data_IF_524800512580
#
_entry.id   IF_524800512580
#
_cell.length_a   1.000
_cell.length_b   1.000
_cell.length_c   1.000
_cell.angle_alpha   90.00
_cell.angle_beta   90.00
_cell.angle_gamma   90.00
#
_symmetry.space_group_name_H-M   'P 1'
#
loop_
_entity.id
_entity.type
_entity.pdbx_description
1 polymer ?
#
# COMPACT_ATOMS: atom_id res chain seq x y z
N UNK A 1 -3.72 18.21 -8.06
CA UNK A 1 -3.59 18.77 -7.21
C UNK A 1 -2.62 18.34 -6.02
N UNK A 2 -1.57 19.66 -5.52
CA UNK A 2 -0.59 19.06 -4.47
C UNK A 2 -1.51 18.47 -3.21
N UNK A 3 -1.43 17.26 -2.68
CA UNK A 3 -1.51 17.06 -1.17
C UNK A 3 -0.42 17.81 -0.12
N UNK A 4 -1.08 18.32 0.21
CA UNK A 4 -0.47 18.97 1.79
C UNK A 4 -0.60 18.30 2.96
N UNK A 5 0.71 17.48 3.58
CA UNK A 5 0.61 16.63 4.60
C UNK A 5 0.90 17.55 5.82
N UNK A 6 -0.02 17.25 6.50
CA UNK A 6 -0.10 18.21 8.11
C UNK A 6 -0.81 17.27 9.30
N UNK A 7 -0.13 17.12 10.07
CA UNK A 7 -0.52 15.99 11.40
C UNK A 7 -1.45 17.43 12.36
N UNK A 8 -1.13 18.79 12.25
CA UNK A 8 -1.70 19.90 12.54
C UNK A 8 -2.90 20.37 11.97
N UNK A 9 -4.07 19.90 12.78
CA UNK A 9 -5.61 20.18 12.52
C UNK A 9 -5.79 21.88 12.68
N UNK A 10 -7.49 22.06 12.11
CA UNK A 10 -7.00 23.77 11.90
C UNK A 10 -7.93 23.72 13.18
N UNK A 11 -7.80 24.81 13.36
CA UNK A 11 -9.00 25.39 14.95
C UNK A 11 -10.19 25.43 14.30
N UNK A 12 -11.06 25.87 12.85
CA UNK A 12 -12.34 25.59 13.02
C UNK A 12 -12.44 25.17 11.20
N UNK A 13 -13.35 24.38 11.07
CA UNK A 13 -13.36 24.02 9.43
C UNK A 13 -14.93 23.67 9.93
N UNK A 14 -15.77 24.58 7.81
CA UNK A 14 -16.71 24.02 8.02
C UNK A 14 -17.34 22.33 7.32
N UNK A 15 -16.23 22.28 6.28
CA UNK A 15 -16.59 21.00 5.58
C UNK A 15 -15.47 20.53 5.20
N UNK A 16 -14.94 19.08 5.90
CA UNK A 16 -13.65 18.44 5.20
C UNK A 16 -14.15 16.89 4.40
N UNK A 17 -12.89 16.87 3.59
CA UNK A 17 -12.84 15.21 3.43
C UNK A 17 -12.74 14.80 4.19
N UNK A 18 -13.62 13.40 4.25
CA UNK A 18 -13.68 12.54 5.07
C UNK A 18 -13.16 11.32 4.21
N UNK A 19 -12.00 10.54 5.31
CA UNK A 19 -11.37 9.23 4.81
C UNK A 19 -11.61 8.18 5.83
N UNK A 20 -12.99 7.46 5.79
CA UNK A 20 -13.34 6.37 6.80
C UNK A 20 -13.58 5.42 6.38
N UNK A 21 -13.08 4.13 7.29
CA UNK A 21 -12.58 2.84 6.66
C UNK A 21 -13.62 1.64 7.86
N UNK A 22 -13.78 0.74 7.36
CA UNK A 22 -14.10 -0.30 7.62
C UNK A 22 -13.35 -1.51 7.45
N UNK A 23 -12.05 -1.77 8.29
CA UNK A 23 -11.41 -3.13 7.48
C UNK A 23 -10.64 -2.46 6.15
N UNK A 24 -10.53 -2.79 4.96
CA UNK A 24 -10.08 -2.55 4.13
C UNK A 24 -11.40 -1.61 2.85
N UNK A 25 -12.19 -1.74 3.31
CA UNK A 25 -13.27 -0.50 2.74
C UNK A 25 -13.04 0.34 2.97
N UNK A 26 -13.37 1.73 2.28
CA UNK A 26 -13.54 3.19 2.25
C UNK A 26 -14.70 3.17 2.33
N UNK A 27 -15.58 4.44 2.95
CA UNK A 27 -16.70 5.09 2.62
C UNK A 27 -16.73 5.60 1.46
N UNK A 28 -17.52 5.86 0.75
CA UNK A 28 -17.66 6.49 -0.33
C UNK A 28 -19.36 7.35 -0.07
N UNK A 29 -19.53 8.19 -0.83
CA UNK A 29 -20.97 9.27 -1.10
C UNK A 29 -21.12 8.67 -2.73
N UNK A 30 -22.61 8.41 -2.66
CA UNK A 30 -23.07 7.97 -4.24
C UNK A 30 -23.95 8.99 -4.70
N UNK A 31 -23.46 9.92 -5.59
CA UNK A 31 -24.01 11.38 -5.84
C UNK A 31 -24.74 11.09 -7.35
N UNK A 32 -25.34 10.58 -7.70
CA UNK A 32 -25.82 10.79 -9.42
C UNK A 32 -24.74 9.70 -10.24
N UNK A 33 -24.63 8.51 -9.43
CA UNK A 33 -24.06 7.23 -10.08
C UNK A 33 -22.59 7.48 -10.24
N UNK A 34 -22.04 8.88 -9.51
CA UNK A 34 -20.60 9.29 -9.28
C UNK A 34 -20.07 8.36 -7.98
N UNK A 35 -18.65 8.31 -7.77
CA UNK A 35 -18.53 7.36 -6.04
C UNK A 35 -17.75 8.76 -6.36
N UNK A 36 -17.42 9.40 -4.75
CA UNK A 36 -17.27 9.91 -4.51
C UNK A 36 -16.56 10.19 -2.57
N UNK A 37 -15.52 11.02 -2.67
CA UNK A 37 -15.02 10.39 -1.41
C UNK A 37 -16.01 11.69 -0.65
N UNK A 38 -16.29 11.77 0.92
CA UNK A 38 -17.71 12.15 1.55
C UNK A 38 -17.04 13.57 1.92
N UNK A 39 -17.65 15.02 1.41
CA UNK A 39 -17.36 15.90 2.06
C UNK A 39 -18.49 16.70 3.06
N UNK A 40 -18.31 16.69 3.94
CA UNK A 40 -19.17 17.02 5.25
C UNK A 40 -18.69 17.47 6.38
N UNK A 41 -19.47 18.24 7.52
CA UNK A 41 -18.63 18.68 8.13
C UNK A 41 -18.18 17.51 9.89
N UNK A 42 -18.73 16.64 9.94
CA UNK A 42 -18.47 15.30 10.73
C UNK A 42 -19.04 14.22 10.54
N UNK A 43 -18.12 13.05 10.22
CA UNK A 43 -19.68 11.74 9.94
C UNK A 43 -20.54 11.61 10.99
N UNK A 44 -20.64 12.05 12.29
CA UNK A 44 -21.68 11.63 13.34
C UNK A 44 -23.09 12.34 12.88
N UNK A 45 -22.69 13.70 12.10
CA UNK A 45 -24.49 14.40 12.18
C UNK A 45 -24.80 13.34 10.21
N UNK A 46 -24.54 12.62 9.77
CA UNK A 46 -24.56 11.35 9.10
C UNK A 46 -25.11 10.05 9.91
N UNK A 47 -25.20 9.69 10.98
CA UNK A 47 -24.84 8.74 12.01
C UNK A 47 -24.24 7.72 11.58
N UNK A 48 -23.18 8.09 11.09
CA UNK A 48 -21.71 6.76 11.02
C UNK A 48 -20.82 7.51 12.33
N UNK A 49 -20.97 6.30 12.78
CA UNK A 49 -19.94 6.68 14.41
C UNK A 49 -18.25 5.91 13.92
N UNK A 50 -17.79 7.00 14.27
CA UNK A 50 -16.23 6.54 13.77
C UNK A 50 -15.19 6.57 15.19
N UNK A 51 -13.72 5.69 15.22
CA UNK A 51 -13.39 6.04 16.06
C UNK A 51 -12.65 7.56 16.35
N UNK A 52 -11.22 8.00 16.99
CA UNK A 52 -10.70 9.00 16.96
C UNK A 52 -10.38 9.60 15.78
N UNK A 53 -10.75 10.72 15.05
CA UNK A 53 -10.62 11.17 13.78
C UNK A 53 -9.00 11.58 13.32
N UNK A 54 -8.33 11.68 12.86
CA UNK A 54 -6.88 12.00 12.74
C UNK A 54 -6.71 13.17 11.44
N UNK A 55 -6.06 14.34 11.83
CA UNK A 55 -6.60 15.30 10.53
C UNK A 55 -5.22 14.62 9.78
N UNK A 56 -4.83 14.60 8.56
CA UNK A 56 -3.71 14.38 7.67
C UNK A 56 -3.53 15.43 6.55
N UNK A 57 -4.42 16.35 6.63
CA UNK A 57 -3.47 17.44 5.86
C UNK A 57 -4.70 18.10 4.86
N UNK A 58 -4.61 18.69 3.97
CA UNK A 58 -5.45 19.28 2.81
C UNK A 58 -5.29 18.90 1.36
N UNK A 59 -5.95 18.92 0.91
CA UNK A 59 -6.40 18.45 -0.69
C UNK A 59 -6.77 20.11 -1.33
N UNK A 60 -5.96 20.51 -2.25
CA UNK A 60 -5.95 21.99 -1.76
C UNK A 60 -6.62 22.56 -1.16
N UNK A 61 -7.58 23.10 -1.01
CA UNK A 61 -8.20 24.21 0.15
C UNK A 61 -9.26 23.40 1.34
N UNK A 62 -8.93 22.42 0.69
CA UNK A 62 -10.41 21.13 1.48
C UNK A 62 -9.83 20.44 2.30
N UNK A 63 -9.75 20.55 3.85
CA UNK A 63 -9.20 19.69 5.10
C UNK A 63 -9.28 18.06 4.71
N UNK A 64 -8.69 17.34 5.30
CA UNK A 64 -8.79 16.16 4.94
C UNK A 64 -8.63 15.19 6.49
N UNK A 65 -9.24 14.09 6.89
CA UNK A 65 -9.63 13.73 7.60
C UNK A 65 -9.60 11.98 7.55
N UNK A 66 -9.17 11.37 8.20
CA UNK A 66 -9.48 9.55 8.51
C UNK A 66 -9.69 9.36 9.26
N UNK A 67 -10.61 8.04 9.74
CA UNK A 67 -10.62 7.51 10.89
C UNK A 67 -11.70 6.40 10.62
N UNK A 68 -11.30 5.56 11.74
CA UNK A 68 -12.00 3.93 11.25
C UNK A 68 -14.07 4.12 11.77
N UNK A 69 -14.71 3.00 10.87
CA UNK A 69 -15.96 3.54 11.12
C UNK A 69 -16.15 2.14 12.68
N UNK A 70 -16.91 2.30 13.25
CA UNK A 70 -17.00 1.37 14.17
C UNK A 70 -18.78 1.08 14.48
N UNK A 71 -19.50 1.10 13.37
CA UNK A 71 -20.92 0.99 13.15
C UNK A 71 -21.02 -0.25 12.43
N UNK A 72 -22.18 -1.08 12.83
CA UNK A 72 -22.36 -2.24 11.00
C UNK A 72 -23.37 -1.66 10.29
N UNK A 73 -24.15 -0.02 10.96
CA UNK A 73 -25.30 0.17 10.26
C UNK A 73 -24.80 0.65 9.14
N UNK A 74 -25.59 0.65 8.05
CA UNK A 74 -25.27 0.93 6.47
C UNK A 74 -26.30 2.32 6.67
N UNK A 75 -25.32 3.85 6.23
CA UNK A 75 -26.08 4.72 5.59
C UNK A 75 -26.50 4.92 4.43
N UNK A 76 -28.08 5.72 4.59
CA UNK A 76 -28.33 5.97 3.24
C UNK A 76 -27.68 7.37 2.49
N UNK A 77 -27.04 6.74 1.15
CA UNK A 77 -26.63 7.84 0.57
C UNK A 77 -24.79 7.29 0.66
N UNK A 78 -24.69 6.62 1.15
CA UNK A 78 -23.19 6.00 1.45
C UNK A 78 -22.91 4.33 1.19
N UNK A 79 -22.16 4.13 0.60
CA UNK A 79 -21.55 2.65 0.52
C UNK A 79 -20.04 2.22 1.04
N UNK A 80 -19.79 1.32 1.13
CA UNK A 80 -18.46 0.98 1.66
C UNK A 80 -17.56 -0.02 0.45
N UNK A 81 -17.30 0.71 -0.15
CA UNK A 81 -15.86 -0.05 -1.65
C UNK A 81 -14.67 -0.80 -0.99
N UNK A 82 -14.38 -1.92 -1.28
CA UNK A 82 -12.77 -2.00 -1.20
C UNK A 82 -11.90 -1.26 -1.93
N UNK A 83 -10.80 -0.60 -0.98
CA UNK A 83 -10.11 0.50 -1.17
C UNK A 83 -9.11 -0.41 -2.68
N UNK A 84 -9.15 -1.27 -3.46
CA UNK A 84 -8.92 -2.15 -4.34
C UNK A 84 -9.48 -1.67 -5.49
N UNK A 85 -11.31 -1.93 -5.16
CA UNK A 85 -12.02 -1.51 -6.36
C UNK A 85 -11.98 0.21 -6.37
N UNK A 86 -12.22 0.72 -5.39
CA UNK A 86 -11.93 2.06 -5.58
C UNK A 86 -11.45 3.18 -6.59
N UNK A 87 -9.69 2.47 -7.07
CA UNK A 87 -9.12 2.76 -7.36
C UNK A 87 -9.53 3.37 -9.18
N UNK A 88 -10.65 2.15 -9.70
CA UNK A 88 -10.60 2.79 -11.13
C UNK A 88 -12.11 3.51 -11.01
N UNK A 89 -12.42 3.91 -9.82
CA UNK A 89 -13.77 4.81 -9.43
C UNK A 89 -13.49 6.29 -9.28
N UNK A 90 -11.76 6.92 -8.78
CA UNK A 90 -11.67 8.37 -8.20
C UNK A 90 -10.43 8.23 -9.06
N UNK A 91 -10.19 9.47 -8.93
CA UNK A 91 -8.31 10.08 -9.33
C UNK A 91 -7.40 9.48 -8.51
N UNK A 92 -5.92 9.61 -9.00
CA UNK A 92 -5.21 8.69 -8.43
C UNK A 92 -4.66 9.43 -7.51
N UNK A 93 -4.75 11.15 -7.42
CA UNK A 93 -4.80 12.18 -6.37
C UNK A 93 -5.17 11.44 -5.07
N UNK A 94 -6.63 11.41 -5.45
CA UNK A 94 -7.88 10.92 -4.02
C UNK A 94 -7.15 9.60 -3.97
N UNK A 95 -6.97 8.03 -4.63
CA UNK A 95 -6.47 7.48 -4.01
C UNK A 95 -5.12 7.09 -3.38
N UNK A 96 -4.35 8.18 -4.00
CA UNK A 96 -2.71 8.08 -2.89
C UNK A 96 -3.62 8.65 -1.54
N UNK A 97 -4.22 9.60 -1.61
CA UNK A 97 -4.67 10.09 -0.25
C UNK A 97 -5.36 9.43 0.20
N UNK A 98 -6.13 8.31 0.17
CA UNK A 98 -7.65 7.65 0.88
C UNK A 98 -5.97 6.34 1.12
N UNK A 99 -5.10 5.61 0.41
CA UNK A 99 -4.15 4.68 0.83
C UNK A 99 -3.09 5.33 2.33
N UNK A 100 -2.63 6.53 2.09
CA UNK A 100 -1.86 7.12 3.34
C UNK A 100 -3.28 7.39 4.13
N UNK A 101 -4.43 7.73 4.24
CA UNK A 101 -5.12 7.86 4.94
C UNK A 101 -5.48 6.34 6.04
N UNK A 102 -5.65 4.87 5.46
CA UNK A 102 -5.82 3.54 5.67
C UNK A 102 -4.24 3.47 6.12
N UNK A 103 -3.26 4.04 5.82
CA UNK A 103 -2.26 3.47 6.76
C UNK A 103 -1.83 4.20 7.88
N UNK A 104 -2.46 5.42 7.97
CA UNK A 104 -2.37 6.02 9.19
C UNK A 104 -3.56 5.69 10.33
N UNK A 105 -4.54 5.18 9.73
CA UNK A 105 -5.69 4.56 10.78
C UNK A 105 -5.42 3.42 11.51
N UNK A 106 -4.88 2.66 10.16
CA UNK A 106 -4.48 1.17 10.91
C UNK A 106 -3.31 1.67 11.94
N UNK A 107 -2.31 2.45 11.76
CA UNK A 107 -1.14 3.03 12.48
C UNK A 107 -1.83 3.26 13.73
N UNK A 108 -2.67 4.33 14.20
CA UNK A 108 -3.40 4.57 14.93
C UNK A 108 -4.14 3.62 15.67
N UNK A 109 -4.64 2.55 15.32
CA UNK A 109 -5.48 1.83 16.31
C UNK A 109 -4.01 0.44 16.56
N UNK A 110 -3.85 0.24 15.93
CA UNK A 110 -2.40 -0.98 15.95
C UNK A 110 -2.05 -0.21 16.99
N UNK A 111 -1.24 1.12 17.55
CA UNK A 111 -0.37 1.32 17.93
C UNK A 111 -1.09 2.29 19.77
N UNK A 112 -1.94 1.79 20.37
CA UNK A 112 -2.85 2.04 21.28
C UNK A 112 -2.43 2.11 22.56
N UNK A 113 -0.79 1.01 22.29
CA UNK A 113 -0.35 0.42 23.75
C UNK A 113 1.12 0.76 23.25
N UNK A 114 2.20 1.22 24.43
CA UNK A 114 3.62 1.23 24.04
C UNK A 114 3.94 -0.21 24.06
N UNK A 115 5.28 -0.75 22.98
CA UNK A 115 5.62 -2.21 22.98
C UNK A 115 6.82 -2.07 24.02
N UNK A 116 7.15 -1.14 24.79
CA UNK A 116 8.51 -1.07 25.93
C UNK A 116 7.50 -1.50 26.92
N UNK A 117 6.59 -1.04 27.56
CA UNK A 117 5.93 -0.89 28.78
C UNK A 117 4.70 -1.16 28.96
N UNK A 118 4.04 -1.23 28.23
CA UNK A 118 2.56 -2.37 28.01
C UNK A 118 1.31 -0.70 28.23
N UNK A 119 2.08 0.91 28.79
CA UNK A 119 1.23 1.86 29.21
C UNK A 119 0.36 2.47 27.54
N UNK A 120 -0.70 3.35 27.90
CA UNK A 120 -1.31 3.75 27.23
C UNK A 120 -0.96 4.83 26.30
N UNK A 121 -0.44 5.07 25.04
CA UNK A 121 0.22 5.71 24.14
C UNK A 121 -1.01 7.18 24.09
N UNK A 122 0.19 7.82 23.96
CA UNK A 122 -0.14 9.73 23.26
C UNK A 122 0.19 10.23 22.13
N UNK A 123 -1.06 10.69 21.42
CA UNK A 123 -0.99 11.23 20.46
C UNK A 123 -0.24 11.98 20.38
N UNK A 124 1.04 12.77 19.39
CA UNK A 124 1.96 13.68 19.19
C UNK A 124 0.79 14.74 18.88
N UNK A 125 1.10 16.30 19.08
CA UNK A 125 0.51 17.26 18.71
C UNK A 125 0.84 17.89 17.30
N UNK A 126 1.74 17.65 17.00
CA UNK A 126 2.48 18.32 16.01
C UNK A 126 2.88 17.70 14.70
N UNK A 127 3.27 16.10 14.67
CA UNK A 127 3.61 14.85 14.18
C UNK A 127 2.91 14.02 13.99
N UNK A 128 2.48 12.87 12.90
CA UNK A 128 2.10 11.83 12.53
C UNK A 128 3.36 10.81 14.07
N UNK A 129 2.83 11.13 15.27
CA UNK A 129 3.39 10.30 16.14
C UNK A 129 2.96 10.09 17.22
N UNK A 130 3.29 8.96 18.40
CA UNK A 130 2.75 8.59 19.26
C UNK A 130 4.00 8.65 20.71
N UNK A 131 3.42 8.95 21.97
CA UNK A 131 4.47 9.07 23.17
C UNK A 131 4.17 8.22 24.20
N UNK A 132 5.04 7.63 24.62
CA UNK A 132 4.53 6.71 25.73
C UNK A 132 5.11 7.98 27.06
N UNK A 133 3.76 8.16 27.89
CA UNK A 133 4.06 8.62 28.88
C UNK A 133 4.84 8.66 30.04
N UNK A 134 4.97 6.96 30.35
CA UNK A 134 5.78 6.37 31.01
C UNK A 134 6.86 6.30 30.84
N UNK A 135 7.46 5.78 29.29
CA UNK A 135 8.97 6.24 29.36
C UNK A 135 9.45 6.31 28.15
N UNK A 136 8.67 7.28 27.71
CA UNK A 136 9.19 8.47 26.92
C UNK A 136 9.76 7.79 25.52
N UNK A 137 9.09 6.56 25.29
CA UNK A 137 9.29 5.90 23.93
C UNK A 137 8.45 7.14 22.63
N UNK A 138 8.78 6.94 21.60
CA UNK A 138 8.17 7.61 20.18
C UNK A 138 8.02 6.81 19.30
N UNK A 139 6.82 6.67 18.87
CA UNK A 139 6.47 5.67 17.63
C UNK A 139 5.85 6.50 16.18
N UNK A 140 6.58 6.33 15.45
CA UNK A 140 6.01 6.79 14.20
C UNK A 140 5.49 5.99 13.46
N UNK A 141 4.66 6.24 12.42
CA UNK A 141 3.75 5.03 11.46
C UNK A 141 5.16 4.17 11.14
N UNK A 142 4.63 2.91 10.94
CA UNK A 142 5.11 1.82 10.48
C UNK A 142 5.46 1.52 9.28
N UNK A 143 6.15 1.86 8.25
CA UNK A 143 6.44 1.01 6.70
C UNK A 143 7.16 0.03 6.74
N UNK A 144 7.13 -0.95 6.23
CA UNK A 144 7.83 -2.12 6.05
C UNK A 144 8.17 -2.02 4.90
N UNK A 145 9.76 -2.26 4.78
CA UNK A 145 10.62 -2.06 3.09
C UNK A 145 10.33 -3.46 2.41
N UNK A 146 9.72 -3.44 1.25
CA UNK A 146 9.99 -4.90 0.42
C UNK A 146 10.31 -4.32 -1.10
N UNK A 147 11.50 -5.22 -1.50
CA UNK A 147 11.95 -5.41 -2.72
C UNK A 147 10.83 -5.93 -3.97
N UNK A 148 10.30 -5.61 -4.83
CA UNK A 148 9.79 -6.20 -5.94
C UNK A 148 10.61 -6.06 -7.37
N UNK A 149 10.91 -7.03 -8.09
CA UNK A 149 11.99 -7.10 -9.29
C UNK A 149 11.78 -7.94 -10.50
N UNK A 150 12.09 -6.85 -11.70
CA UNK A 150 11.77 -7.80 -12.60
C UNK A 150 12.89 -8.27 -13.44
N UNK A 151 13.06 -9.63 -13.42
CA UNK A 151 14.07 -10.42 -13.69
C UNK A 151 14.42 -10.68 -15.51
N UNK A 152 15.41 -10.74 -16.25
CA UNK A 152 15.52 -10.83 -17.59
C UNK A 152 16.61 -10.92 -18.45
N UNK A 153 16.34 -12.48 -18.80
CA UNK A 153 17.34 -13.25 -19.57
C UNK A 153 16.92 -13.07 -21.29
N UNK A 154 17.76 -12.91 -21.99
CA UNK A 154 17.71 -13.17 -23.45
C UNK A 154 16.00 -12.59 -23.87
N UNK A 155 16.21 -11.69 -23.50
CA UNK A 155 14.45 -10.38 -24.04
C UNK A 155 13.11 -11.73 -23.15
N UNK A 156 13.54 -12.44 -22.15
CA UNK A 156 12.11 -12.64 -21.71
C UNK A 156 12.21 -12.37 -20.02
N UNK A 157 11.12 -12.57 -19.70
CA UNK A 157 10.94 -11.91 -18.12
C UNK A 157 10.73 -12.81 -17.05
N UNK A 158 11.22 -12.93 -15.95
CA UNK A 158 10.61 -14.40 -15.07
C UNK A 158 9.55 -13.64 -14.33
N UNK A 159 8.19 -14.26 -14.87
CA UNK A 159 7.25 -14.63 -13.89
C UNK A 159 7.11 -15.80 -13.05
N UNK A 160 6.49 -15.49 -12.03
CA UNK A 160 5.81 -16.77 -11.02
C UNK A 160 4.41 -16.64 -10.19
N UNK A 161 4.03 -17.56 -10.04
CA UNK A 161 3.39 -18.11 -9.44
C UNK A 161 2.93 -18.60 -7.92
N UNK A 162 2.22 -17.90 -6.93
CA UNK A 162 2.30 -18.09 -5.71
C UNK A 162 1.34 -19.48 -5.53
N UNK A 163 1.68 -20.55 -4.42
CA UNK A 163 0.68 -21.31 -4.17
C UNK A 163 -0.39 -20.86 -3.75
N UNK A 164 -1.71 -21.37 -4.47
CA UNK A 164 -3.17 -21.27 -3.98
C UNK A 164 -3.33 -19.70 -4.71
N UNK A 165 -2.48 -19.04 -5.88
CA UNK A 165 -2.58 -18.01 -6.93
C UNK A 165 -2.45 -18.17 -8.36
N UNK A 166 -4.12 -18.00 -9.05
CA UNK A 166 -3.70 -18.14 -10.26
C UNK A 166 -2.95 -17.00 -11.16
N UNK A 167 -2.51 -15.84 -10.30
CA UNK A 167 -1.51 -14.77 -11.09
C UNK A 167 -0.42 -15.14 -10.72
N UNK A 168 0.31 -14.76 -12.13
CA UNK A 168 1.62 -14.39 -12.49
C UNK A 168 2.01 -13.37 -12.42
N UNK A 169 3.36 -12.83 -11.35
CA UNK A 169 3.80 -11.73 -10.77
C UNK A 169 5.43 -11.71 -11.01
N UNK A 170 5.82 -10.36 -10.89
CA UNK A 170 7.40 -10.66 -10.52
C UNK A 170 7.91 -10.67 -9.23
N UNK A 171 8.94 -12.05 -8.87
CA UNK A 171 9.61 -11.86 -7.18
C UNK A 171 9.59 -10.43 -6.07
N UNK A 172 8.98 -10.60 -5.09
CA UNK A 172 8.79 -9.72 -3.94
C UNK A 172 8.64 -10.24 -2.55
N UNK A 173 9.57 -9.70 -2.20
CA UNK A 173 9.74 -10.05 -0.85
C UNK A 173 10.16 -8.82 0.27
N UNK A 174 10.34 -9.26 1.82
CA UNK A 174 10.58 -8.45 2.97
C UNK A 174 11.96 -8.11 2.92
N UNK A 175 12.50 -7.10 3.36
CA UNK A 175 13.66 -6.70 3.75
C UNK A 175 13.95 -7.16 5.34
N UNK A 176 14.53 -8.11 5.27
CA UNK A 176 15.11 -8.33 6.47
C UNK A 176 15.98 -7.35 7.35
N UNK A 177 16.08 -7.76 8.87
CA UNK A 177 17.10 -6.88 9.41
C UNK A 177 18.39 -6.71 9.39
N UNK A 178 19.37 -5.57 8.78
CA UNK A 178 21.18 -5.71 8.79
C UNK A 178 20.65 -5.82 7.01
N UNK A 179 19.74 -6.14 6.11
CA UNK A 179 19.86 -6.46 4.95
C UNK A 179 20.41 -5.02 3.78
N UNK A 180 20.91 -5.19 2.57
CA UNK A 180 21.01 -3.71 2.02
C UNK A 180 19.69 -4.13 0.81
N UNK A 181 18.86 -3.27 0.38
CA UNK A 181 17.44 -3.54 -0.79
C UNK A 181 18.52 -4.95 -2.10
N UNK A 182 19.59 -4.60 -2.10
CA UNK A 182 20.03 -5.44 -3.27
C UNK A 182 20.64 -7.02 -3.17
N UNK A 183 21.00 -6.98 -1.57
CA UNK A 183 20.77 -8.21 -0.88
C UNK A 183 19.63 -9.08 -0.60
N UNK A 184 18.29 -8.27 -0.36
CA UNK A 184 17.43 -8.65 -0.67
C UNK A 184 16.43 -9.48 -1.16
N UNK A 185 16.89 -8.77 -2.97
CA UNK A 185 16.86 -8.44 -4.34
C UNK A 185 17.64 -10.45 -4.38
N UNK A 186 18.87 -10.11 -4.09
CA UNK A 186 19.24 -11.70 -4.13
C UNK A 186 19.30 -12.86 -3.44
N UNK A 187 18.33 -12.34 -2.14
CA UNK A 187 18.26 -13.57 -1.48
C UNK A 187 16.63 -13.92 -1.78
N UNK A 188 16.02 -13.71 -2.10
CA UNK A 188 14.37 -13.39 -2.68
C UNK A 188 14.46 -14.51 -3.92
N UNK A 189 15.59 -14.06 -4.56
CA UNK A 189 15.48 -14.39 -5.67
C UNK A 189 16.05 -15.80 -5.83
N UNK A 190 17.14 -16.06 -4.92
CA UNK A 190 17.59 -17.46 -4.91
C UNK A 190 16.66 -18.35 -3.84
N UNK A 191 15.93 -18.44 -2.92
CA UNK A 191 14.92 -18.75 -2.07
C UNK A 191 13.64 -18.89 -2.91
N UNK A 192 12.77 -18.02 -3.42
CA UNK A 192 11.61 -18.63 -4.34
C UNK A 192 11.84 -19.14 -5.76
N UNK A 193 13.38 -18.97 -6.77
CA UNK A 193 12.56 -19.46 -7.69
C UNK A 193 14.62 -19.96 -8.13
N UNK A 194 15.44 -20.22 -6.87
CA UNK A 194 16.80 -20.90 -7.09
C UNK A 194 17.49 -20.20 -8.22
N UNK A 195 17.51 -18.82 -8.42
CA UNK A 195 18.46 -17.87 -9.63
C UNK A 195 19.11 -17.59 -8.72
N UNK A 196 20.57 -17.07 -9.36
CA UNK A 196 21.72 -15.52 -9.01
C UNK A 196 21.03 -14.55 -10.51
N UNK A 197 21.00 -13.56 -9.56
CA UNK A 197 20.99 -12.16 -10.43
C UNK A 197 22.26 -11.28 -10.64
N UNK A 198 22.11 -10.53 -11.26
CA UNK A 198 23.09 -9.18 -11.01
C UNK A 198 22.63 -7.92 -12.04
N UNK A 199 23.20 -6.87 -12.08
CA UNK A 199 23.13 -5.59 -12.30
C UNK A 199 21.38 -5.06 -11.57
N UNK A 200 21.29 -5.45 -10.92
CA UNK A 200 20.27 -4.91 -10.03
C UNK A 200 20.48 -3.22 -9.62
N UNK A 201 18.75 -2.91 -10.00
CA UNK A 201 19.25 -1.82 -10.36
C UNK A 201 17.74 -1.23 -9.96
N UNK A 202 17.52 0.10 -9.79
CA UNK A 202 16.12 0.41 -8.81
C UNK A 202 15.65 1.27 -10.09
N UNK A 203 14.22 1.01 -9.86
CA UNK A 203 13.23 1.34 -10.83
C UNK A 203 12.15 2.51 -11.01
N UNK A 204 11.91 1.75 -9.34
CA UNK A 204 10.67 3.15 -8.72
C UNK A 204 10.55 2.39 -7.51
N UNK A 205 9.64 3.64 -6.76
CA UNK A 205 8.95 3.03 -5.48
C UNK A 205 7.42 2.70 -5.51
N UNK A 206 6.70 2.36 -4.32
CA UNK A 206 5.31 2.96 -4.55
C UNK A 206 4.97 2.08 -2.91
N UNK A 207 4.26 3.38 -2.36
CA UNK A 207 3.45 3.24 -1.17
C UNK A 207 2.25 1.67 -0.70
N UNK A 208 2.04 0.85 -0.50
CA UNK A 208 1.35 -0.21 -0.64
C UNK A 208 0.83 -0.26 0.38
N UNK A 209 -0.77 0.17 0.37
CA UNK A 209 -1.84 0.69 1.86
C UNK A 209 -2.28 -0.77 2.48
N UNK A 210 -2.18 -1.87 1.31
CA UNK A 210 -3.01 -3.36 1.29
C UNK A 210 -2.16 -4.13 2.38
N UNK A 211 -0.56 -3.67 2.68
CA UNK A 211 0.34 -4.75 3.41
C UNK A 211 1.42 -3.34 4.45
N UNK A 212 1.07 -2.30 4.35
CA UNK A 212 1.48 -1.30 4.83
C UNK A 212 3.11 -1.24 4.40
N UNK A 213 3.12 -1.53 3.60
CA UNK A 213 4.75 -1.70 2.98
C UNK A 213 4.64 -0.31 1.61
N UNK A 214 6.56 -0.26 1.89
CA UNK A 214 7.15 0.43 0.49
C UNK A 214 7.49 -0.01 -0.20
N UNK A 215 6.50 -0.59 -1.49
CA UNK A 215 7.28 -1.35 -2.35
C UNK A 215 8.74 -0.59 -3.04
N UNK A 216 9.65 -1.31 -3.09
CA UNK A 216 10.88 -1.13 -4.31
C UNK A 216 11.37 -1.70 -5.01
N UNK A 217 10.47 -0.93 -6.22
CA UNK A 217 10.75 -1.74 -7.51
C UNK A 217 12.31 -1.83 -8.44
N UNK A 218 12.92 -2.95 -8.76
CA UNK A 218 14.12 -2.93 -9.20
C UNK A 218 14.21 -3.98 -10.44
N UNK A 219 14.99 -3.52 -11.43
CA UNK A 219 14.76 -4.58 -12.51
C UNK A 219 16.49 -5.46 -12.12
N UNK A 220 16.53 -6.44 -12.64
CA UNK A 220 17.70 -7.35 -12.46
C UNK A 220 17.93 -8.11 -13.69
N UNK A 221 19.20 -8.49 -13.83
CA UNK A 221 19.59 -9.94 -14.95
C UNK A 221 19.83 -10.96 -14.74
N UNK A 222 19.60 -12.20 -14.94
CA UNK A 222 19.85 -13.03 -14.63
C UNK A 222 21.11 -13.37 -14.94
N UNK A 223 21.86 -14.49 -14.23
CA UNK A 223 23.33 -14.31 -14.18
C UNK A 223 23.36 -16.07 -14.60
N UNK A 224 23.31 -16.32 -12.92
CA UNK A 224 22.96 -18.38 -13.38
C UNK A 224 21.98 -19.09 -12.32
N UNK A 225 22.18 -20.38 -12.54
CA UNK A 225 21.21 -21.11 -11.58
C UNK A 225 20.13 -22.16 -12.79
N UNK A 226 19.29 -22.73 -11.98
CA UNK A 226 18.19 -23.38 -12.76
C UNK A 226 16.85 -22.85 -11.92
N UNK A 227 15.47 -22.48 -12.43
CA UNK A 227 14.15 -22.55 -12.13
C UNK A 227 13.83 -23.36 -11.26
N UNK A 228 13.80 -23.33 -9.77
CA UNK A 228 13.54 -24.41 -8.66
C UNK A 228 12.76 -23.72 -7.92
N UNK A 229 11.84 -23.83 -8.51
CA UNK A 229 10.75 -23.22 -7.19
C UNK A 229 10.34 -23.66 -6.11
N UNK A 230 10.48 -23.12 -5.09
CA UNK A 230 10.40 -23.57 -3.73
C UNK A 230 9.09 -24.63 -3.07
N UNK A 231 8.23 -24.57 -3.68
CA UNK A 231 6.79 -24.95 -3.30
C UNK A 231 6.22 -24.86 -2.53
N UNK A 232 6.42 -23.50 -1.44
CA UNK A 232 5.76 -22.96 -0.30
C UNK A 232 5.54 -21.91 -0.48
N UNK A 233 5.90 -21.05 -0.99
CA UNK A 233 5.50 -19.70 -1.41
C UNK A 233 5.39 -19.92 -3.08
N UNK A 234 6.22 -20.40 -4.19
CA UNK A 234 6.24 -20.14 -5.43
C UNK A 234 5.72 -21.68 -5.88
N UNK A 235 4.70 -21.96 -6.63
CA UNK A 235 4.35 -23.03 -6.92
C UNK A 235 4.90 -23.14 -8.62
N UNK A 236 5.14 -21.93 -9.19
CA UNK A 236 5.50 -22.19 -10.82
C UNK A 236 6.34 -20.80 -10.60
N UNK A 237 7.37 -21.15 -11.56
CA UNK A 237 7.88 -19.94 -12.25
C UNK A 237 8.95 -20.07 -13.65
N UNK A 238 8.64 -19.57 -14.43
CA UNK A 238 8.67 -19.56 -16.09
C UNK A 238 9.23 -18.42 -17.14
N UNK A 239 10.26 -18.61 -17.71
CA UNK A 239 10.36 -17.12 -18.65
C UNK A 239 9.61 -17.06 -20.13
N UNK A 240 9.30 -16.01 -19.91
CA UNK A 240 8.42 -15.19 -20.72
C UNK A 240 8.50 -14.40 -21.72
N UNK A 241 8.66 -14.39 -23.24
CA UNK A 241 8.73 -12.78 -24.05
C UNK A 241 7.56 -12.56 -24.28
N UNK A 242 7.66 -10.91 -24.38
CA UNK A 242 6.63 -10.42 -24.72
C UNK A 242 5.75 -10.14 -25.13
N UNK A 243 5.41 -11.56 -26.03
CA UNK A 243 4.36 -11.76 -26.72
C UNK A 243 3.44 -13.02 -26.15
N UNK A 244 4.27 -13.94 -24.99
CA UNK A 244 3.65 -14.89 -24.39
C UNK A 244 3.10 -14.61 -22.72
N UNK A 245 2.79 -13.59 -22.69
CA UNK A 245 2.61 -13.00 -21.29
C UNK A 245 1.63 -14.11 -20.54
N UNK A 246 1.74 -14.41 -19.46
CA UNK A 246 0.54 -15.17 -18.54
C UNK A 246 -0.97 -14.08 -19.06
N UNK A 247 -2.32 -14.58 -18.83
CA UNK A 247 -3.45 -13.49 -18.99
C UNK A 247 -3.60 -13.13 -17.84
N UNK A 248 -3.83 -13.97 -16.88
CA UNK A 248 -3.68 -13.58 -15.33
C UNK A 248 -2.45 -12.66 -14.59
N UNK A 249 -2.18 -11.76 -14.95
CA UNK A 249 -0.79 -10.55 -14.20
C UNK A 249 -1.12 -9.74 -13.54
N UNK A 250 -1.15 -8.98 -12.71
CA UNK A 250 -1.25 -7.90 -11.75
C UNK A 250 -1.90 -6.81 -12.18
N UNK A 251 -2.76 -5.78 -11.47
CA UNK A 251 -3.62 -4.91 -12.21
C UNK A 251 -2.88 -4.07 -12.26
N UNK A 252 -3.31 -2.76 -12.69
CA UNK A 252 -2.53 -1.25 -13.32
C UNK A 252 -2.11 -1.01 -11.84
N UNK A 253 -3.23 -1.05 -10.99
CA UNK A 253 -3.07 -0.22 -9.31
C UNK A 253 -1.26 -0.63 -8.98
N UNK A 254 -0.65 -1.88 -9.52
CA UNK A 254 0.23 -2.38 -8.36
C UNK A 254 1.69 -1.89 -9.87
N UNK A 255 2.59 -1.67 -9.15
CA UNK A 255 4.18 -1.35 -9.32
C UNK A 255 4.97 -2.61 -9.85
N UNK A 256 4.41 -3.98 -9.74
CA UNK A 256 4.38 -4.99 -10.39
C UNK A 256 3.99 -4.92 -11.67
N UNK A 257 2.74 -4.14 -12.35
CA UNK A 257 2.15 -4.20 -13.73
C UNK A 257 2.63 -3.32 -14.25
N UNK A 258 3.96 -2.23 -13.69
CA UNK A 258 4.61 -0.85 -14.26
C UNK A 258 6.16 -1.60 -14.69
N UNK A 259 6.14 -2.90 -13.76
CA UNK A 259 7.92 -3.35 -14.32
C UNK A 259 7.32 -4.37 -15.29
N UNK A 260 6.30 -5.19 -15.61
CA UNK A 260 5.70 -5.89 -16.66
C UNK A 260 5.72 -5.52 -18.05
N UNK A 261 5.09 -3.99 -18.00
CA UNK A 261 5.11 -3.22 -18.84
C UNK A 261 5.77 -2.36 -19.73
N UNK A 262 7.00 -1.98 -18.68
CA UNK A 262 8.64 -1.52 -19.18
C UNK A 262 8.93 -2.95 -19.61
N UNK A 263 9.36 -3.82 -19.23
CA UNK A 263 9.49 -5.27 -20.08
C UNK A 263 8.86 -5.21 -21.16
N UNK A 264 7.87 -5.16 -21.59
CA UNK A 264 6.82 -5.14 -22.64
C UNK A 264 7.21 -4.32 -23.40
N UNK A 265 7.73 -3.04 -22.69
CA UNK A 265 7.60 -1.95 -23.94
C UNK A 265 9.19 -1.86 -24.21
N UNK A 266 10.32 -2.87 -23.41
CA UNK A 266 12.18 -2.55 -23.94
C UNK A 266 12.16 -3.75 -24.76
N UNK A 267 11.32 -4.86 -24.67
CA UNK A 267 11.87 -5.79 -25.53
C UNK A 267 10.90 -6.64 -26.64
N UNK A 268 9.72 -5.55 -27.35
CA UNK A 268 9.03 -5.51 -28.30
C UNK A 268 9.92 -5.50 -29.40
#
# INVERSE_FOLDING_TARGET
MTFNVSAIAPAAYNKACWYCFKGMSILVAENGGRTEIPFFTEPSAYGIKTSRAVYIGTNGSNHCFCAEITSDTPVKGFALISLRQIYTLISSDEFSIASRALQIVNWDLTHRFCGRCGSPMQTHTQEFAKICPSCNLTLYPRISPAIIVAIVKEGKILLARRVNSEMFSVIAGYVEAGETLEETVARETQEEVGITVKNIRYFSSQPWAFSYSLMLAFTAEYESGSIVPDGVEIEEANWYSPDSLPEMIPGPISVARNLINWFKTTYS
#
